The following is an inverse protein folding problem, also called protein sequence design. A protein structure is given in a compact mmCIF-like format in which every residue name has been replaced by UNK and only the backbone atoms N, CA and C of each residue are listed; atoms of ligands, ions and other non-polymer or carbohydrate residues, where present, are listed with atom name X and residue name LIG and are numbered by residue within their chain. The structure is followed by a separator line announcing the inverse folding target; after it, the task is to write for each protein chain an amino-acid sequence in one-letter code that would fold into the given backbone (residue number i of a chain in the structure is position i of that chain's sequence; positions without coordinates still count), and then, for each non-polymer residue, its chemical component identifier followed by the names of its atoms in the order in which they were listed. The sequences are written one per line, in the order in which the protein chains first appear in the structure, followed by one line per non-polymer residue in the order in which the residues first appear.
data_IF_650857200054
#
_entry.id   IF_650857200054
#
_cell.length_a   1.000
_cell.length_b   1.000
_cell.length_c   1.000
_cell.angle_alpha   90.00
_cell.angle_beta   90.00
_cell.angle_gamma   90.00
#
_symmetry.space_group_name_H-M   'P 1'
#
loop_
_entity.id
_entity.type
_entity.pdbx_description
1 polymer ?
#
# COMPACT_ATOMS: atom_id res chain seq x y z
N UNK A 1 8.17 1.29 -23.17
CA UNK A 1 8.25 0.17 -21.65
C UNK A 1 7.18 1.87 -20.51
N UNK A 2 6.39 1.68 -20.31
CA UNK A 2 5.46 2.99 -19.74
C UNK A 2 6.36 3.14 -18.17
N UNK A 3 7.23 4.24 -18.45
CA UNK A 3 7.06 4.95 -17.00
C UNK A 3 5.39 5.21 -16.34
N UNK A 4 5.00 4.38 -15.52
CA UNK A 4 3.62 4.20 -14.71
C UNK A 4 4.27 5.06 -13.77
N UNK A 5 4.85 6.43 -13.47
CA UNK A 5 5.22 7.03 -12.58
C UNK A 5 3.42 7.16 -11.86
N UNK A 6 3.14 7.22 -11.08
CA UNK A 6 2.27 8.21 -10.06
C UNK A 6 2.26 9.40 -10.24
N UNK A 7 1.80 10.24 -11.55
CA UNK A 7 1.99 11.50 -11.31
C UNK A 7 1.65 12.25 -10.43
N UNK A 8 2.19 13.08 -9.63
CA UNK A 8 2.08 14.20 -9.42
C UNK A 8 1.29 15.22 -9.82
N UNK A 9 0.56 14.88 -11.01
CA UNK A 9 -0.54 15.29 -11.49
C UNK A 9 -1.24 15.10 -11.18
N UNK A 10 -2.18 15.11 -10.17
CA UNK A 10 -3.19 14.49 -9.38
C UNK A 10 -2.75 15.89 -8.00
N UNK A 11 -3.08 17.22 -7.65
CA UNK A 11 -3.20 17.66 -6.69
C UNK A 11 -3.42 16.90 -5.57
N UNK A 12 -4.51 16.61 -5.98
CA UNK A 12 -6.03 15.97 -4.97
C UNK A 12 -4.99 15.00 -4.11
N UNK A 13 -4.81 14.62 -4.43
CA UNK A 13 -3.67 12.39 -4.01
C UNK A 13 -2.47 13.54 -3.01
N UNK A 14 -1.92 14.33 -3.42
CA UNK A 14 -0.68 14.67 -2.69
C UNK A 14 -1.10 15.44 -1.34
N UNK A 15 -2.28 16.47 -1.70
CA UNK A 15 -2.97 16.89 -0.42
C UNK A 15 -3.51 16.05 0.59
N UNK A 16 -4.38 15.27 0.22
CA UNK A 16 -4.91 13.53 0.98
C UNK A 16 -3.47 12.94 2.03
N UNK A 17 -2.78 12.48 0.98
CA UNK A 17 -1.46 12.16 1.57
C UNK A 17 -0.97 12.86 2.56
N UNK A 18 -0.68 14.48 2.59
CA UNK A 18 0.02 14.91 3.66
C UNK A 18 -1.22 15.14 4.92
N UNK A 19 -2.14 15.02 4.42
CA UNK A 19 -3.30 15.27 5.42
C UNK A 19 -3.59 14.10 6.43
N UNK A 20 -2.95 12.58 5.81
CA UNK A 20 -3.03 11.45 6.57
C UNK A 20 -1.74 11.54 7.09
N UNK A 21 -0.58 11.82 6.69
CA UNK A 21 0.84 12.46 7.44
C UNK A 21 0.31 13.03 8.73
N UNK A 22 -0.54 14.35 8.76
CA UNK A 22 -0.65 14.94 9.76
C UNK A 22 -1.81 14.57 11.06
N UNK A 23 -2.49 13.38 11.05
CA UNK A 23 -3.16 12.99 11.41
C UNK A 23 -4.73 13.98 11.63
N UNK A 24 -4.72 14.39 10.17
CA UNK A 24 -6.24 15.15 10.02
C UNK A 24 -7.17 14.59 8.90
N UNK A 25 -7.60 13.15 9.87
CA UNK A 25 -8.37 11.74 9.24
C UNK A 25 -9.18 12.67 8.65
N UNK A 26 -9.98 13.56 9.09
CA UNK A 26 -12.18 13.86 8.47
C UNK A 26 -11.81 14.49 7.46
N UNK A 27 -10.72 15.51 7.43
CA UNK A 27 -10.28 16.81 5.70
C UNK A 27 -10.06 15.41 4.66
N UNK A 28 -9.01 14.88 5.03
CA UNK A 28 -8.21 13.00 4.68
C UNK A 28 -9.70 12.51 3.88
N UNK A 29 -10.91 11.72 4.81
CA UNK A 29 -11.63 11.32 4.06
C UNK A 29 -12.70 12.03 3.36
N UNK A 30 -13.41 13.37 3.63
CA UNK A 30 -13.60 14.11 2.69
C UNK A 30 -12.73 13.92 1.08
N UNK A 31 -11.90 14.53 1.04
CA UNK A 31 -10.80 14.54 -0.36
C UNK A 31 -10.77 12.98 -1.01
N UNK A 32 -10.71 11.89 -0.11
CA UNK A 32 -10.67 10.55 -0.52
C UNK A 32 -12.39 10.65 -1.57
N UNK A 33 -13.27 10.29 -0.32
CA UNK A 33 -14.79 10.66 -0.97
C UNK A 33 -14.87 11.77 -1.87
N UNK A 34 -14.64 12.69 -2.27
CA UNK A 34 -14.43 13.62 -3.53
C UNK A 34 -14.05 12.30 -4.65
N UNK A 35 -12.26 12.11 -4.54
CA UNK A 35 -11.89 11.57 -5.63
C UNK A 35 -12.69 10.46 -6.23
N UNK A 36 -13.09 9.29 -5.47
CA UNK A 36 -13.89 8.28 -6.08
C UNK A 36 -15.28 8.98 -6.72
N UNK A 37 -15.63 10.30 -7.06
CA UNK A 37 -16.45 10.93 -8.21
C UNK A 37 -15.45 11.24 -9.58
N UNK A 38 -14.41 11.73 -9.36
CA UNK A 38 -13.49 12.19 -10.40
C UNK A 38 -12.43 11.07 -10.80
N UNK A 39 -12.17 10.40 -10.05
CA UNK A 39 -10.97 9.18 -10.00
C UNK A 39 -11.61 8.07 -10.27
N UNK A 40 -12.92 7.00 -10.49
CA UNK A 40 -13.30 6.21 -10.28
C UNK A 40 -12.96 4.65 -10.41
N UNK A 41 -12.17 5.03 -11.63
CA UNK A 41 -11.06 3.63 -12.41
C UNK A 41 -10.00 4.06 -11.54
N UNK A 42 -9.57 4.60 -10.50
CA UNK A 42 -7.91 4.56 -10.15
C UNK A 42 -8.18 3.74 -8.89
N UNK A 43 -6.71 3.07 -8.59
CA UNK A 43 -6.46 2.52 -7.23
C UNK A 43 -6.17 3.39 -6.31
N UNK A 44 -5.67 4.46 -6.84
CA UNK A 44 -4.92 5.29 -5.45
C UNK A 44 -6.26 5.51 -4.23
N UNK A 45 -7.71 6.25 -4.84
CA UNK A 45 -7.96 6.55 -3.49
C UNK A 45 -8.53 5.25 -2.41
N UNK A 46 -8.56 4.38 -3.15
CA UNK A 46 -9.05 3.03 -2.54
C UNK A 46 -8.00 2.77 -1.54
N UNK A 47 -6.83 2.98 -1.76
CA UNK A 47 -5.47 2.81 -1.37
C UNK A 47 -5.59 3.55 -0.37
N UNK A 48 -5.55 4.78 -0.67
CA UNK A 48 -5.55 6.04 0.52
C UNK A 48 -6.93 5.79 1.37
N UNK A 49 -7.80 4.82 1.32
CA UNK A 49 -8.85 4.92 2.37
C UNK A 49 -8.34 3.85 3.33
N UNK A 50 -7.83 2.70 2.18
CA UNK A 50 -7.37 1.64 3.40
C UNK A 50 -6.51 2.23 4.30
N UNK A 51 -4.91 3.11 4.14
CA UNK A 51 -4.54 3.63 5.09
C UNK A 51 -5.29 4.51 6.02
N UNK A 52 -6.18 5.39 5.67
CA UNK A 52 -7.39 6.36 6.72
C UNK A 52 -7.64 5.20 7.75
N UNK A 53 -8.26 4.05 7.19
CA UNK A 53 -8.99 3.20 8.31
C UNK A 53 -7.89 2.57 9.10
N UNK A 54 -6.70 2.02 8.61
CA UNK A 54 -5.51 1.33 9.06
C UNK A 54 -5.06 2.32 10.42
N UNK A 55 -5.29 3.86 10.17
CA UNK A 55 -5.15 5.23 11.20
C UNK A 55 -6.46 5.02 12.18
N UNK A 56 -7.08 4.82 12.16
CA UNK A 56 -8.19 4.79 13.02
C UNK A 56 -8.13 3.39 13.69
N UNK A 57 -6.98 2.43 13.36
CA UNK A 57 -7.28 1.04 13.81
C UNK A 57 -8.68 -0.27 13.59
N UNK A 58 -8.96 0.30 12.26
CA UNK A 58 -9.95 -0.06 11.58
C UNK A 58 -9.22 -1.30 10.61
N UNK A 59 -8.73 -2.49 11.07
CA UNK A 59 -7.67 -2.81 10.15
C UNK A 59 -8.88 -4.28 9.23
N UNK A 60 -9.62 -4.51 9.74
CA UNK A 60 -10.57 -5.12 9.01
C UNK A 60 -11.33 -4.55 7.33
N UNK A 61 -11.72 -3.40 7.50
CA UNK A 61 -11.72 -2.69 6.32
C UNK A 61 -10.87 -1.79 5.40
N UNK A 62 -9.79 -1.76 6.27
CA UNK A 62 -8.34 -1.18 5.90
C UNK A 62 -7.93 -2.13 4.35
N UNK A 63 -7.71 -3.65 5.23
CA UNK A 63 -7.57 -4.59 4.14
C UNK A 63 -8.42 -5.27 2.92
N UNK A 64 -9.79 -4.82 3.27
CA UNK A 64 -11.07 -5.14 2.10
C UNK A 64 -10.42 -3.67 1.27
N UNK A 65 -10.31 -1.98 1.32
CA UNK A 65 -10.17 -1.28 0.88
C UNK A 65 -8.65 -1.59 -0.15
N UNK A 66 -7.25 -1.73 0.30
CA UNK A 66 -6.16 -2.51 -0.28
C UNK A 66 -6.91 -3.51 -1.53
N UNK A 67 -7.57 -4.73 -1.19
CA UNK A 67 -7.79 -5.31 -2.51
C UNK A 67 -8.49 -5.15 -3.37
N UNK A 68 -9.82 -4.15 -3.13
CA UNK A 68 -10.22 -3.71 -3.98
C UNK A 68 -9.63 -2.88 -4.86
N UNK A 69 -8.37 -2.22 -4.45
CA UNK A 69 -7.13 -1.52 -5.25
C UNK A 69 -6.44 -2.16 -6.00
N UNK A 70 -6.02 -3.74 -5.76
CA UNK A 70 -5.54 -4.21 -6.36
C UNK A 70 -6.51 -5.32 -7.36
N UNK A 71 -7.63 -5.33 -6.86
CA UNK A 71 -9.12 -5.43 -8.09
C UNK A 71 -9.15 -4.72 -9.08
N UNK A 72 -8.77 -3.32 -9.17
CA UNK A 72 -8.62 -2.01 -10.31
C UNK A 72 -7.20 -2.71 -10.75
N UNK A 73 -6.45 -2.46 -10.52
CA UNK A 73 -5.05 -2.69 -11.10
C UNK A 73 -4.07 -3.57 -10.11
N UNK A 74 -4.16 -4.61 -10.63
CA UNK A 74 -3.15 -5.29 -9.78
C UNK A 74 -1.62 -5.68 -9.67
N UNK A 75 -1.40 -4.27 -10.47
CA UNK A 75 0.17 -3.96 -10.14
C UNK A 75 0.40 -2.95 -9.33
N UNK A 76 -0.61 -2.40 -8.85
CA UNK A 76 -0.54 -1.30 -8.02
C UNK A 76 0.04 -1.25 -6.86
N UNK A 77 1.57 -1.40 -7.09
CA UNK A 77 2.74 -1.61 -5.64
C UNK A 77 2.29 -1.23 -4.20
N UNK A 78 1.32 -0.08 -3.99
CA UNK A 78 1.48 0.70 -2.69
C UNK A 78 0.31 -0.27 -1.73
N UNK A 79 -1.09 -0.63 -2.46
CA UNK A 79 -1.75 -1.39 -2.08
C UNK A 79 -1.11 -2.56 -1.84
N UNK A 80 -0.55 -3.53 -2.69
CA UNK A 80 0.43 -5.18 -2.17
C UNK A 80 1.12 -5.27 -0.96
N UNK A 81 1.94 -3.98 -1.00
CA UNK A 81 2.91 -3.02 0.07
C UNK A 81 2.06 -3.49 1.73
N UNK A 82 0.75 -2.18 1.72
CA UNK A 82 -0.25 -2.39 2.67
C UNK A 82 -0.87 -3.87 2.96
N UNK A 83 -1.00 -4.59 2.30
CA UNK A 83 -1.47 -5.31 2.24
C UNK A 83 -0.56 -6.37 2.35
N UNK A 84 0.26 -6.78 2.41
CA UNK A 84 1.13 -7.85 2.70
C UNK A 84 1.65 -7.06 4.74
N UNK A 85 1.54 -6.30 4.65
CA UNK A 85 1.84 -5.37 6.12
C UNK A 85 0.65 -6.45 6.83
N UNK A 86 0.07 -6.74 6.67
CA UNK A 86 -1.24 -7.82 7.66
C UNK A 86 -0.80 -8.73 7.77
N UNK A 87 -0.46 -9.58 6.81
CA UNK A 87 0.40 -10.99 6.54
C UNK A 87 1.65 -11.51 7.27
N UNK A 88 2.42 -10.43 7.27
CA UNK A 88 3.66 -10.57 8.02
C UNK A 88 3.59 -10.85 9.34
N UNK A 89 4.10 -11.65 10.26
CA UNK A 89 4.61 -11.52 11.96
C UNK A 89 5.64 -10.62 12.16
N UNK A 90 5.88 -9.28 11.05
CA UNK A 90 6.50 -8.06 11.54
C UNK A 90 6.21 -7.20 11.36
N UNK A 91 5.01 -6.65 11.40
CA UNK A 91 4.44 -5.39 11.67
C UNK A 91 5.64 -4.41 11.95
N UNK A 92 5.73 -3.31 10.75
CA UNK A 92 6.18 -2.52 10.89
C UNK A 92 5.27 -1.19 10.53
N UNK A 93 5.43 -0.20 11.47
CA UNK A 93 4.30 0.85 11.31
C UNK A 93 4.44 1.83 9.88
N UNK A 94 4.81 0.83 9.10
CA UNK A 94 4.93 2.02 7.54
C UNK A 94 4.01 1.73 6.36
N UNK A 95 2.89 2.79 6.12
CA UNK A 95 1.73 2.79 5.45
C UNK A 95 2.64 3.09 3.90
N UNK A 96 2.73 2.57 2.84
CA UNK A 96 3.11 3.09 1.88
C UNK A 96 1.97 3.82 0.82
N UNK A 97 2.55 5.10 0.73
CA UNK A 97 1.28 5.99 -0.01
C UNK A 97 1.46 6.11 -1.56
N UNK A 98 2.68 5.69 -1.51
CA UNK A 98 3.24 6.24 -2.86
C UNK A 98 3.87 4.39 -3.37
N UNK A 99 4.41 4.23 -4.71
CA UNK A 99 5.40 3.58 -5.18
C UNK A 99 6.95 3.05 -4.60
N UNK A 100 7.20 4.86 -4.88
CA UNK A 100 8.45 5.01 -4.19
C UNK A 100 8.90 4.79 -2.81
N UNK A 101 7.86 5.03 -1.92
CA UNK A 101 7.98 3.98 -0.48
C UNK A 101 7.84 2.48 -0.15
N UNK A 102 7.37 1.41 -1.51
CA UNK A 102 7.88 0.34 -1.60
C UNK A 102 8.48 -0.25 -1.85
N UNK A 103 10.25 0.50 -2.66
CA UNK A 103 11.42 0.06 -2.64
C UNK A 103 11.99 0.78 -1.48
N UNK A 104 11.70 1.41 -0.97
CA UNK A 104 13.08 1.93 0.30
C UNK A 104 13.01 0.90 1.55
N UNK A 105 11.78 -0.05 1.42
CA UNK A 105 11.89 -1.09 2.67
C UNK A 105 12.88 -2.31 2.03
N UNK A 106 13.21 -2.48 0.83
CA UNK A 106 13.67 -3.60 0.75
C UNK A 106 15.52 -3.40 0.80
N UNK A 107 15.63 -2.45 1.23
CA UNK A 107 17.38 -1.70 1.12
C UNK A 107 17.62 -1.85 2.79
N UNK A 108 16.79 -1.52 4.20
CA UNK A 108 16.94 -1.82 4.87
C UNK A 108 17.24 -3.16 5.99
N UNK A 109 16.34 -4.26 5.15
CA UNK A 109 16.27 -5.22 5.83
C UNK A 109 17.70 -6.31 5.01
N UNK A 110 18.33 -6.02 4.55
CA UNK A 110 19.70 -6.61 3.81
C UNK A 110 20.69 -6.73 4.73
N UNK A 111 20.68 -6.68 6.34
CA UNK A 111 22.09 -6.77 7.22
C UNK A 111 21.02 -8.12 8.06
N UNK A 112 20.08 -8.71 7.80
CA UNK A 112 19.63 -9.80 8.45
C UNK A 112 18.81 -10.58 7.38
N UNK A 113 19.67 -11.15 6.08
CA UNK A 113 18.82 -12.12 4.75
C UNK A 113 18.56 -13.07 5.91
N UNK A 114 16.91 -13.35 5.70
CA UNK A 114 16.02 -14.09 6.37
C UNK A 114 16.06 -15.28 5.68
N UNK A 115 16.28 -16.56 7.08
CA UNK A 115 16.44 -17.33 6.57
C UNK A 115 15.38 -17.99 6.07
N UNK A 116 14.08 -17.22 5.59
CA UNK A 116 13.22 -17.44 4.97
C UNK A 116 12.57 -16.72 4.17
N UNK A 117 11.94 -16.07 3.17
CA UNK A 117 11.36 -15.02 2.32
C UNK A 117 9.85 -15.59 1.84
N UNK A 118 8.78 -15.05 2.15
CA UNK A 118 7.23 -15.29 1.30
C UNK A 118 7.42 -14.61 0.22
N UNK A 119 7.41 -15.61 -1.37
CA UNK A 119 7.17 -15.37 -2.36
C UNK A 119 5.72 -15.43 -2.99
N UNK A 120 5.52 -14.20 -3.49
CA UNK A 120 3.70 -14.40 -3.78
C UNK A 120 4.58 -14.34 -5.48
N UNK A 121 3.63 -15.46 -5.90
CA UNK A 121 3.17 -15.57 -7.69
C UNK A 121 2.47 -14.67 -8.39
N UNK A 122 2.69 -14.81 -9.45
CA UNK A 122 1.49 -13.98 -10.15
C UNK A 122 0.02 -14.13 -9.56
N UNK A 123 -0.39 -15.64 -8.86
CA UNK A 123 -1.90 -15.80 -8.41
C UNK A 123 -1.70 -15.43 -6.90
N UNK A 124 -1.29 -14.33 -6.51
CA UNK A 124 -1.02 -14.16 -5.44
C UNK A 124 -1.02 -15.51 -3.95
N UNK A 125 -0.54 -16.39 -4.22
CA UNK A 125 -0.10 -17.55 -3.17
C UNK A 125 1.36 -17.58 -3.36
N UNK A 126 1.76 -17.13 -1.86
CA UNK A 126 2.27 -17.04 -1.10
C UNK A 126 3.08 -18.56 -1.11
N UNK A 127 4.60 -18.57 -1.48
CA UNK A 127 5.30 -19.58 -1.21
C UNK A 127 6.66 -19.27 -0.35
N UNK A 128 7.26 -19.86 0.55
CA UNK A 128 8.26 -19.76 1.47
C UNK A 128 9.06 -20.50 1.02
N UNK A 129 9.71 -19.49 0.66
CA UNK A 129 11.49 -19.80 0.42
C UNK A 129 12.64 -19.75 1.18
N UNK A 130 13.07 -21.00 1.80
CA UNK A 130 13.99 -21.42 2.46
C UNK A 130 15.61 -21.47 2.42
N UNK A 131 16.87 -20.93 2.59
CA UNK A 131 17.85 -21.28 2.38
C UNK A 131 18.28 -21.80 3.00
N UNK A 132 18.75 -23.31 2.89
CA UNK A 132 19.66 -23.93 3.79
C UNK A 132 20.85 -23.39 3.87
N UNK A 133 21.57 -23.42 4.85
CA UNK A 133 22.56 -22.98 5.54
C UNK A 133 23.98 -24.59 5.27
N UNK A 134 24.45 -24.23 4.37
CA UNK A 134 25.82 -25.31 4.38
C UNK A 134 26.83 -25.22 5.45
#
# INVERSE_FOLDING_TARGET
MSEKNLDRDVPIFVEIVTLLKNRSLEDAERLILQSYKSYPNRPEPHNLMGILLEKRYDHDEAMKHFRIALEIDPTYLPAQYNLLHYGTFYPQDHCAYLEEECYAAEDETLDSDPISRIVYGHNQIGRLFRRNKK
#
